data_IF_509205671187
#
_entry.id   IF_509205671187
#
_cell.length_a   1.000
_cell.length_b   1.000
_cell.length_c   1.000
_cell.angle_alpha   90.00
_cell.angle_beta   90.00
_cell.angle_gamma   90.00
#
_symmetry.space_group_name_H-M   'P 1'
#
loop_
_entity.id
_entity.type
_entity.pdbx_description
1 polymer ?
#
# COMPACT_ATOMS: atom_id res chain seq x y z
N UNK A 1 -8.88 0.22 -1.01
CA UNK A 1 -9.10 2.30 -1.13
C UNK A 1 -8.21 2.52 -0.31
N UNK A 2 -8.10 2.53 1.44
CA UNK A 2 -7.35 2.99 2.26
C UNK A 2 -5.65 3.00 1.58
N UNK A 3 -4.96 2.04 1.29
CA UNK A 3 -3.43 2.29 0.94
C UNK A 3 -2.96 2.91 -0.06
N UNK A 4 -3.75 2.97 -1.34
CA UNK A 4 -3.38 3.07 -2.78
C UNK A 4 -3.85 4.23 -3.01
N UNK A 5 -4.61 5.45 -2.35
CA UNK A 5 -5.21 6.45 -2.70
C UNK A 5 -6.69 6.33 -3.09
N UNK A 6 -7.40 4.83 -3.37
CA UNK A 6 -8.26 4.72 -4.46
C UNK A 6 -8.70 4.76 -5.77
N UNK A 7 -9.47 6.16 -6.33
CA UNK A 7 -9.79 6.39 -7.40
C UNK A 7 -8.95 7.56 -7.99
N UNK A 8 -8.10 8.05 -6.86
CA UNK A 8 -7.14 9.34 -7.34
C UNK A 8 -5.48 8.83 -7.89
N UNK A 9 -5.85 9.83 -9.43
CA UNK A 9 -4.82 9.91 -10.01
C UNK A 9 -3.38 9.82 -9.48
N UNK A 10 -2.03 9.72 -10.09
CA UNK A 10 -0.67 9.69 -9.25
C UNK A 10 -0.54 10.92 -9.63
N UNK A 11 -0.95 11.65 -8.78
CA UNK A 11 -0.16 13.16 -8.22
C UNK A 11 1.17 12.68 -7.29
N UNK A 12 2.17 13.02 -7.88
CA UNK A 12 3.82 13.76 -7.24
C UNK A 12 3.69 15.26 -7.38
N UNK A 13 4.20 15.87 -5.69
CA UNK A 13 4.56 16.77 -5.28
C UNK A 13 5.37 17.39 -6.33
N UNK A 14 5.67 18.83 -6.96
CA UNK A 14 6.22 19.64 -7.16
C UNK A 14 6.47 18.89 -9.32
N UNK A 15 5.91 18.04 -9.46
CA UNK A 15 5.71 18.00 -11.21
C UNK A 15 4.49 18.62 -11.79
N UNK A 16 4.20 19.42 -11.82
CA UNK A 16 2.83 19.71 -12.51
C UNK A 16 2.31 19.60 -13.85
N UNK A 17 3.36 19.40 -14.79
CA UNK A 17 3.48 19.00 -15.91
C UNK A 17 2.98 17.05 -16.32
N UNK A 18 3.46 16.63 -15.21
CA UNK A 18 2.84 15.24 -14.92
C UNK A 18 1.41 14.60 -14.61
N UNK A 19 1.07 15.90 -13.74
CA UNK A 19 -0.17 15.71 -12.90
C UNK A 19 -1.11 16.14 -13.71
N UNK A 20 -0.65 16.96 -15.07
CA UNK A 20 -1.77 17.41 -15.26
C UNK A 20 -2.54 16.35 -16.40
N UNK A 21 -1.36 15.58 -17.14
CA UNK A 21 -1.21 14.38 -18.21
C UNK A 21 -1.94 13.38 -17.49
N UNK A 22 -1.78 13.01 -16.04
CA UNK A 22 -2.42 11.68 -15.40
C UNK A 22 -3.78 12.22 -15.00
N UNK A 23 -3.72 13.83 -14.80
CA UNK A 23 -5.83 13.80 -14.56
C UNK A 23 -6.46 13.78 -15.55
N UNK A 24 -5.84 13.72 -16.97
CA UNK A 24 -6.81 13.73 -18.59
C UNK A 24 -7.14 12.32 -18.58
N UNK A 25 -6.29 10.93 -18.05
CA UNK A 25 -6.72 9.55 -17.73
C UNK A 25 -8.23 9.35 -16.55
N UNK A 26 -9.26 9.00 -17.24
CA UNK A 26 -10.45 9.06 -16.11
C UNK A 26 -9.95 7.96 -14.72
N UNK A 27 -10.23 8.24 -13.65
CA UNK A 27 -10.13 8.01 -12.45
C UNK A 27 -10.51 6.25 -12.32
N UNK A 28 -11.42 5.96 -13.62
CA UNK A 28 -11.94 4.00 -13.36
C UNK A 28 -10.81 3.53 -13.75
N UNK A 29 -9.66 4.00 -15.09
CA UNK A 29 -8.72 3.14 -15.12
C UNK A 29 -7.73 3.41 -14.79
N UNK A 30 -7.22 4.31 -13.62
CA UNK A 30 -6.46 3.94 -12.42
C UNK A 30 -6.69 3.32 -11.42
N UNK A 31 -8.03 3.08 -11.15
CA UNK A 31 -8.52 2.06 -10.07
C UNK A 31 -8.36 1.05 -10.15
N UNK A 32 -9.13 -0.01 -12.42
CA UNK A 32 -8.64 -0.84 -12.49
C UNK A 32 -7.00 -1.38 -12.65
N UNK A 33 -6.41 -0.20 -12.82
CA UNK A 33 -5.09 -0.47 -13.23
C UNK A 33 -4.24 -0.72 -12.25
N UNK A 34 -4.57 -0.12 -10.83
CA UNK A 34 -3.59 0.04 -9.30
C UNK A 34 -4.57 -1.71 -8.77
N UNK A 35 -5.81 -2.35 -9.53
CA UNK A 35 -6.55 -2.81 -8.51
C UNK A 35 -5.74 -4.33 -9.46
N UNK A 36 -5.42 -4.33 -11.00
CA UNK A 36 -4.84 -5.37 -11.71
C UNK A 36 -3.33 -5.73 -11.36
N UNK A 37 -2.96 -4.82 -11.41
CA UNK A 37 -1.06 -4.74 -10.20
C UNK A 37 -1.02 -5.75 -9.15
N UNK A 38 -1.70 -5.16 -8.45
CA UNK A 38 -1.98 -5.58 -7.17
C UNK A 38 -2.49 -7.07 -7.28
N UNK A 39 -3.50 -7.62 -8.19
CA UNK A 39 -4.00 -9.28 -8.23
C UNK A 39 -2.53 -9.96 -8.83
N UNK A 40 -2.13 -9.22 -9.58
CA UNK A 40 -0.94 -9.95 -10.59
C UNK A 40 -0.02 -10.18 -9.18
N UNK A 41 0.50 -9.06 -8.09
CA UNK A 41 1.50 -9.41 -7.15
C UNK A 41 1.03 -10.63 -6.51
N UNK A 42 -0.30 -10.39 -6.00
CA UNK A 42 -0.30 -11.71 -5.10
C UNK A 42 -0.65 -13.07 -6.34
N UNK A 43 -0.88 -12.56 -7.10
CA UNK A 43 -0.91 -14.23 -8.07
C UNK A 43 0.70 -14.70 -8.11
N UNK A 44 1.61 -13.53 -8.45
CA UNK A 44 2.96 -14.23 -8.16
C UNK A 44 3.19 -14.70 -7.37
N UNK A 45 3.31 -14.20 -6.39
CA UNK A 45 3.30 -14.61 -4.89
C UNK A 45 2.86 -15.90 -4.87
N UNK A 46 1.40 -16.06 -5.12
CA UNK A 46 0.66 -17.58 -5.10
C UNK A 46 1.88 -18.87 -5.49
N UNK A 47 2.27 -18.60 -6.87
CA UNK A 47 2.89 -19.40 -7.81
C UNK A 47 4.32 -19.79 -7.39
N UNK A 48 4.86 -18.59 -6.80
CA UNK A 48 6.60 -18.57 -6.11
C UNK A 48 6.49 -19.36 -4.63
N UNK A 49 5.50 -18.57 -4.40
CA UNK A 49 6.11 -19.30 -2.88
C UNK A 49 5.44 -20.75 -2.92
N UNK A 50 5.94 -22.24 -2.12
CA UNK A 50 5.73 -23.27 -1.63
C UNK A 50 4.89 -23.29 -0.28
N UNK A 51 4.04 -24.34 -0.33
CA UNK A 51 3.23 -24.13 0.85
C UNK A 51 3.50 -23.99 2.02
N UNK A 52 3.60 -22.97 2.76
CA UNK A 52 3.82 -23.23 4.17
C UNK A 52 3.34 -23.60 5.29
N UNK A 53 3.80 -24.41 6.24
CA UNK A 53 2.91 -25.25 7.63
C UNK A 53 2.53 -24.11 7.87
N UNK A 54 0.84 -24.06 8.79
CA UNK A 54 0.06 -23.10 9.44
C UNK A 54 1.24 -22.65 10.89
N UNK A 55 1.71 -23.61 11.72
CA UNK A 55 2.34 -22.99 12.71
C UNK A 55 3.40 -21.67 12.10
N UNK A 56 4.38 -22.29 11.19
CA UNK A 56 5.26 -21.03 10.80
C UNK A 56 4.53 -19.67 10.24
N UNK A 57 3.51 -19.46 10.06
CA UNK A 57 2.74 -19.08 9.88
C UNK A 57 1.99 -17.79 10.71
N UNK A 58 1.77 -18.59 11.78
CA UNK A 58 1.11 -18.16 13.28
C UNK A 58 2.14 -17.56 13.71
N UNK A 59 3.40 -17.95 13.36
CA UNK A 59 4.84 -17.52 14.22
C UNK A 59 5.08 -16.17 13.30
N UNK A 60 5.05 -16.42 12.19
CA UNK A 60 4.85 -14.74 11.24
C UNK A 60 3.98 -13.90 11.82
N UNK A 61 2.91 -14.15 12.42
CA UNK A 61 2.02 -12.88 12.34
C UNK A 61 2.36 -12.72 14.02
N UNK A 62 2.24 -13.59 14.10
CA UNK A 62 2.27 -13.05 16.09
C UNK A 62 3.48 -12.74 16.30
N UNK A 63 4.59 -13.19 15.55
CA UNK A 63 5.77 -12.69 16.30
C UNK A 63 6.29 -11.42 15.60
N UNK A 64 5.93 -11.58 14.64
CA UNK A 64 6.74 -10.28 13.66
C UNK A 64 5.84 -9.28 12.99
N UNK A 65 4.58 -9.43 12.54
CA UNK A 65 3.94 -8.71 12.20
C UNK A 65 2.85 -7.74 13.15
N UNK A 66 2.91 -8.52 14.68
CA UNK A 66 1.94 -7.96 15.57
C UNK A 66 2.65 -6.62 15.68
N UNK A 67 4.01 -7.21 16.25
CA UNK A 67 5.06 -5.95 16.76
C UNK A 67 5.26 -4.87 15.90
N UNK A 68 5.48 -4.89 15.06
CA UNK A 68 5.71 -4.12 13.80
C UNK A 68 4.51 -3.35 13.31
N UNK A 69 3.48 -3.56 13.11
CA UNK A 69 2.12 -2.90 13.25
C UNK A 69 1.94 -1.91 14.33
N UNK A 70 1.97 -2.47 15.82
CA UNK A 70 2.27 -1.74 16.96
C UNK A 70 3.07 -0.31 17.19
N UNK A 71 4.58 -0.76 16.35
CA UNK A 71 5.50 0.13 16.28
C UNK A 71 5.20 1.29 15.12
N UNK A 72 4.62 0.89 14.27
CA UNK A 72 3.90 1.59 12.82
C UNK A 72 3.12 2.93 13.44
N UNK A 73 1.80 2.36 14.55
CA UNK A 73 1.36 2.85 15.06
C UNK A 73 1.56 4.03 16.13
N UNK A 74 2.60 3.77 17.16
CA UNK A 74 3.42 4.42 17.56
C UNK A 74 4.45 5.59 16.96
N UNK A 75 4.68 5.34 15.72
CA UNK A 75 5.64 6.36 14.65
C UNK A 75 4.46 7.32 14.48
N UNK A 76 3.19 7.03 13.94
CA UNK A 76 2.17 7.64 13.53
C UNK A 76 1.77 8.76 14.44
N UNK A 77 1.38 8.00 15.68
CA UNK A 77 1.01 8.81 16.61
C UNK A 77 1.83 9.78 16.64
N UNK A 78 3.09 9.86 17.24
CA UNK A 78 4.57 10.88 17.13
C UNK A 78 4.36 11.88 16.29
N UNK A 79 4.52 11.31 14.77
CA UNK A 79 4.20 12.57 14.01
C UNK A 79 3.23 13.38 13.99
N UNK A 80 2.01 12.93 13.85
CA UNK A 80 0.85 13.66 14.54
C UNK A 80 0.59 14.69 15.55
N UNK A 81 1.78 13.74 16.81
CA UNK A 81 1.68 15.16 17.98
C UNK A 81 2.56 16.04 17.64
N UNK A 82 3.58 15.61 16.68
CA UNK A 82 4.66 16.65 16.83
C UNK A 82 4.21 17.78 15.36
N UNK A 83 3.36 17.82 15.35
CA UNK A 83 2.74 18.13 13.88
C UNK A 83 3.62 18.01 12.71
N UNK A 84 4.46 16.80 12.45
CA UNK A 84 5.11 17.01 11.40
C UNK A 84 4.15 16.38 10.52
N UNK A 85 3.52 16.53 10.02
CA UNK A 85 2.07 16.35 8.69
C UNK A 85 2.12 17.55 7.74
N UNK A 86 2.48 17.28 6.52
CA UNK A 86 1.88 18.32 5.68
C UNK A 86 0.57 18.30 5.06
#
# INVERSE_FOLDING_TARGET
>A
TVFLGGWMPLHIGGFEAFNRVMDFIPPIIWFFGKTFALIYIIMLFKWTFPRIRIDQLLTLEWKYLLPINLFNILIVALIVMMGWHF
#
